data_IF_137651043521
#
_entry.id   IF_137651043521
#
_cell.length_a   1.000
_cell.length_b   1.000
_cell.length_c   1.000
_cell.angle_alpha   90.00
_cell.angle_beta   90.00
_cell.angle_gamma   90.00
#
_symmetry.space_group_name_H-M   'P 1'
#
loop_
_entity.id
_entity.type
_entity.pdbx_description
1 polymer ?
#
# COMPACT_ATOMS: atom_id res chain seq x y z
N UNK A 1 -64.57 -23.51 45.74
CA UNK A 1 -64.72 -23.05 44.00
C UNK A 1 -63.43 -22.26 43.39
N UNK A 2 -62.94 -22.99 42.83
CA UNK A 2 -62.62 -24.14 41.64
C UNK A 2 -61.23 -23.22 40.80
N UNK A 3 -60.39 -24.66 40.47
CA UNK A 3 -60.10 -25.30 39.28
C UNK A 3 -60.16 -24.24 38.22
N UNK A 4 -58.84 -24.76 37.02
CA UNK A 4 -58.36 -25.43 36.86
C UNK A 4 -57.26 -24.25 35.84
N UNK A 5 -55.82 -24.72 35.64
CA UNK A 5 -55.33 -23.82 34.92
C UNK A 5 -54.18 -24.41 34.74
N UNK A 6 -53.51 -25.62 35.21
CA UNK A 6 -52.10 -26.35 34.27
C UNK A 6 -51.72 -25.68 32.97
N UNK A 7 -50.61 -25.22 32.18
CA UNK A 7 -50.12 -25.51 31.42
C UNK A 7 -48.06 -25.46 31.74
N UNK A 8 -47.84 -26.31 31.67
CA UNK A 8 -46.61 -27.40 31.48
C UNK A 8 -46.40 -27.70 30.17
N UNK A 9 -45.73 -26.61 29.27
CA UNK A 9 -44.95 -27.26 28.50
C UNK A 9 -43.18 -26.46 28.32
N UNK A 10 -42.46 -27.34 27.80
CA UNK A 10 -41.50 -27.65 27.73
C UNK A 10 -40.19 -26.37 26.33
N UNK A 11 -39.15 -26.16 26.63
CA UNK A 11 -38.11 -26.76 25.95
C UNK A 11 -37.73 -25.17 25.15
N UNK A 12 -36.71 -24.99 25.09
CA UNK A 12 -35.31 -24.56 23.81
C UNK A 12 -35.69 -23.19 24.44
N UNK A 13 -34.25 -22.84 24.34
CA UNK A 13 -33.04 -23.10 24.06
C UNK A 13 -32.40 -21.74 24.23
N UNK A 14 -30.81 -22.10 24.37
CA UNK A 14 -29.82 -20.82 24.76
C UNK A 14 -29.80 -20.08 23.48
N UNK A 15 -29.49 -18.79 23.55
CA UNK A 15 -29.19 -17.69 22.48
C UNK A 15 -28.37 -16.52 22.87
N UNK A 16 -27.63 -17.27 23.91
CA UNK A 16 -26.41 -15.99 23.96
C UNK A 16 -25.64 -16.38 22.57
N UNK A 17 -25.81 -15.41 22.10
CA UNK A 17 -25.14 -15.07 20.25
C UNK A 17 -25.50 -13.90 20.02
N UNK A 18 -24.24 -12.73 20.05
CA UNK A 18 -23.63 -12.05 19.30
C UNK A 18 -24.12 -10.78 18.76
N UNK A 19 -24.59 -10.06 19.93
CA UNK A 19 -24.47 -8.50 19.35
C UNK A 19 -22.76 -7.86 18.95
N UNK A 20 -22.36 -8.69 18.35
CA UNK A 20 -21.14 -8.13 17.70
C UNK A 20 -21.16 -6.83 17.14
N UNK A 21 -20.49 -5.47 17.74
CA UNK A 21 -20.16 -4.59 17.40
C UNK A 21 -19.38 -4.86 15.90
N UNK A 22 -20.02 -4.63 15.21
CA UNK A 22 -19.60 -4.29 13.42
C UNK A 22 -18.06 -3.87 14.15
N UNK A 23 -17.54 -4.59 14.55
CA UNK A 23 -15.87 -3.71 14.54
C UNK A 23 -15.36 -3.82 12.76
N UNK A 24 -15.33 -2.38 12.63
CA UNK A 24 -14.73 -2.03 11.53
C UNK A 24 -12.96 -2.08 11.91
N UNK A 25 -12.45 -3.16 10.76
CA UNK A 25 -11.62 -3.26 11.29
C UNK A 25 -10.39 -1.73 11.33
N UNK A 26 -11.05 -1.19 10.44
CA UNK A 26 -9.97 0.21 10.49
C UNK A 26 -10.28 1.19 11.48
N UNK A 27 -10.94 1.01 12.32
CA UNK A 27 -10.80 2.11 13.74
C UNK A 27 -9.68 1.95 14.10
N UNK A 28 -8.54 0.97 14.27
CA UNK A 28 -7.23 1.49 15.07
C UNK A 28 -5.92 2.10 13.57
N UNK A 29 -6.48 2.11 12.73
CA UNK A 29 -5.66 2.23 11.87
C UNK A 29 -5.04 3.59 11.87
N UNK A 30 -3.31 4.19 12.17
CA UNK A 30 -2.74 5.20 12.80
C UNK A 30 -3.38 5.42 11.24
N UNK A 31 -3.82 6.85 11.12
CA UNK A 31 -3.93 7.91 10.40
C UNK A 31 -2.61 8.10 8.77
N UNK A 32 -1.55 8.10 10.12
CA UNK A 32 -0.11 8.36 9.19
C UNK A 32 0.67 7.28 9.20
N UNK A 33 0.00 6.03 9.64
CA UNK A 33 0.55 4.71 9.17
C UNK A 33 -0.07 4.44 7.32
N UNK A 34 0.65 5.08 6.18
CA UNK A 34 0.26 4.64 5.22
C UNK A 34 0.56 3.38 4.57
N UNK A 35 -0.42 2.50 4.83
CA UNK A 35 -0.74 1.03 4.04
C UNK A 35 0.25 0.67 2.94
N UNK A 36 1.87 -0.10 3.53
CA UNK A 36 2.68 0.07 1.97
C UNK A 36 2.47 -0.98 2.10
N UNK A 37 1.55 -1.98 2.18
CA UNK A 37 1.14 -3.52 1.48
C UNK A 37 0.84 -3.61 0.13
N UNK A 38 0.74 -2.34 -0.53
CA UNK A 38 0.71 -2.37 -1.91
C UNK A 38 1.12 -2.79 -2.92
N UNK A 39 2.32 -3.07 -2.69
CA UNK A 39 3.40 -3.89 -3.78
C UNK A 39 3.98 -5.39 -3.55
N UNK A 40 3.20 -6.28 -3.72
CA UNK A 40 3.74 -6.81 -4.81
C UNK A 40 2.87 -7.51 -5.86
N UNK A 41 3.00 -7.68 -7.13
CA UNK A 41 1.65 -8.11 -8.26
C UNK A 41 0.75 -6.99 -8.44
N UNK A 42 1.08 -5.21 -8.61
CA UNK A 42 0.13 -4.64 -9.21
C UNK A 42 -0.01 -4.70 -10.58
N UNK A 43 -1.32 -5.16 -11.21
CA UNK A 43 -1.60 -5.47 -12.03
C UNK A 43 -2.24 -3.79 -12.87
N UNK A 44 -1.42 -3.15 -12.87
CA UNK A 44 -1.32 -1.53 -13.69
C UNK A 44 -1.04 -1.78 -14.73
N UNK A 45 -1.69 -1.59 -16.08
CA UNK A 45 -1.23 -1.68 -16.82
C UNK A 45 -0.68 -0.38 -17.42
N UNK A 46 0.93 -0.25 -18.27
CA UNK A 46 1.66 1.32 -18.19
C UNK A 46 1.66 1.46 -19.77
N UNK A 47 0.49 1.81 -20.63
CA UNK A 47 0.52 1.70 -22.30
C UNK A 47 2.29 2.71 -22.35
N UNK A 48 2.41 2.12 -23.59
CA UNK A 48 3.57 3.44 -23.93
C UNK A 48 3.21 4.77 -24.62
N UNK A 49 3.99 5.59 -23.82
CA UNK A 49 3.48 6.89 -24.14
C UNK A 49 4.99 7.91 -24.03
N UNK A 50 5.13 7.97 -25.17
CA UNK A 50 6.36 8.61 -25.44
C UNK A 50 6.15 10.31 -24.60
N UNK A 51 5.25 11.08 -24.58
CA UNK A 51 4.73 12.17 -23.63
C UNK A 51 5.37 12.09 -22.65
N UNK A 52 4.64 11.07 -22.23
CA UNK A 52 4.90 10.98 -20.77
C UNK A 52 6.29 10.63 -20.02
N UNK A 53 7.03 9.59 -20.60
CA UNK A 53 8.27 9.49 -20.99
C UNK A 53 9.27 10.85 -20.73
N UNK A 54 9.10 11.56 -21.79
CA UNK A 54 9.85 12.85 -22.00
C UNK A 54 9.23 14.03 -21.00
N UNK A 55 8.24 13.90 -20.62
CA UNK A 55 7.86 15.03 -19.02
C UNK A 55 7.86 14.34 -17.71
N UNK A 56 8.72 13.00 -17.63
CA UNK A 56 8.89 12.83 -16.49
C UNK A 56 10.42 12.58 -16.71
N UNK A 57 11.17 12.28 -17.51
CA UNK A 57 12.89 12.88 -18.10
C UNK A 57 12.89 14.18 -17.64
N UNK A 58 12.15 15.11 -18.48
CA UNK A 58 12.83 16.90 -18.32
C UNK A 58 13.11 17.20 -16.81
N UNK A 59 11.25 16.42 -15.63
CA UNK A 59 10.76 17.04 -14.39
C UNK A 59 12.73 16.56 -13.47
N UNK A 60 13.35 14.69 -14.41
CA UNK A 60 14.55 14.23 -13.54
C UNK A 60 15.32 15.08 -13.92
N UNK A 61 15.84 15.68 -15.07
CA UNK A 61 16.62 16.58 -14.95
C UNK A 61 17.05 17.99 -14.20
N UNK A 62 15.85 18.49 -14.27
CA UNK A 62 15.42 19.81 -13.51
C UNK A 62 15.72 19.39 -12.15
N UNK A 63 15.45 18.60 -11.51
CA UNK A 63 15.33 18.07 -10.06
C UNK A 63 16.85 17.97 -9.83
N UNK A 64 17.97 17.30 -11.15
CA UNK A 64 19.31 16.96 -10.80
C UNK A 64 19.96 17.86 -10.24
N UNK A 65 20.43 17.62 -8.94
CA UNK A 65 21.47 18.57 -8.46
C UNK A 65 22.78 17.99 -7.30
N UNK A 66 23.04 18.86 -6.90
CA UNK A 66 24.42 18.17 -6.11
C UNK A 66 24.55 17.37 -4.88
N UNK A 67 23.29 17.07 -4.32
CA UNK A 67 23.11 16.76 -3.03
C UNK A 67 22.54 14.85 -3.70
N UNK A 68 23.09 14.04 -2.32
CA UNK A 68 23.00 12.54 -2.60
C UNK A 68 21.32 12.50 -3.11
N UNK A 69 19.97 12.87 -2.17
CA UNK A 69 18.41 13.12 -2.13
C UNK A 69 18.19 13.74 -3.36
N UNK A 70 18.63 14.64 -4.26
CA UNK A 70 18.11 15.15 -5.38
C UNK A 70 18.68 14.15 -6.53
N UNK A 71 19.56 13.52 -6.54
CA UNK A 71 20.06 12.57 -7.46
C UNK A 71 19.14 10.93 -7.52
N UNK A 72 18.96 10.95 -6.61
CA UNK A 72 17.88 9.53 -5.69
C UNK A 72 16.74 10.15 -6.69
N UNK A 73 16.05 11.38 -6.20
CA UNK A 73 14.37 11.62 -7.10
C UNK A 73 14.93 11.40 -8.34
N UNK A 74 15.84 12.06 -9.00
CA UNK A 74 15.88 12.13 -10.05
C UNK A 74 16.02 10.74 -10.88
N UNK A 75 17.27 10.05 -10.34
CA UNK A 75 16.96 8.34 -10.71
C UNK A 75 15.96 7.66 -10.83
N UNK A 76 14.81 8.08 -9.25
CA UNK A 76 13.44 7.34 -8.89
C UNK A 76 12.49 7.50 -10.44
N UNK A 77 12.92 8.96 -10.81
CA UNK A 77 12.02 9.47 -11.86
C UNK A 77 12.17 8.84 -13.25
N UNK A 78 13.63 8.94 -13.64
CA UNK A 78 14.32 7.85 -14.38
C UNK A 78 13.33 6.65 -14.69
N UNK A 79 13.64 5.62 -13.50
CA UNK A 79 12.99 4.49 -13.75
C UNK A 79 10.97 4.69 -13.57
N UNK A 80 10.98 5.33 -13.71
CA UNK A 80 9.50 5.96 -13.79
C UNK A 80 8.59 6.08 -14.82
N UNK A 81 9.96 6.71 -15.38
CA UNK A 81 9.51 7.01 -17.01
C UNK A 81 9.68 5.55 -17.79
N UNK A 82 10.57 5.01 -17.44
CA UNK A 82 11.39 3.64 -17.92
C UNK A 82 9.57 2.55 -18.44
N UNK A 83 8.81 2.84 -17.08
CA UNK A 83 7.45 1.99 -17.34
C UNK A 83 6.69 2.15 -18.69
N UNK A 84 6.49 3.60 -19.33
CA UNK A 84 5.96 4.17 -20.46
C UNK A 84 6.88 4.13 -21.53
N UNK A 85 8.31 3.76 -21.28
CA UNK A 85 9.01 3.34 -22.92
C UNK A 85 8.70 1.90 -22.79
N UNK A 86 8.41 1.81 -24.14
CA UNK A 86 8.25 0.37 -24.87
C UNK A 86 9.36 -0.72 -24.79
N UNK A 87 10.61 -0.11 -25.02
CA UNK A 87 11.89 -0.62 -24.98
C UNK A 87 12.56 -0.70 -23.64
N UNK A 88 11.64 0.26 -22.66
CA UNK A 88 11.87 -0.13 -21.06
C UNK A 88 12.02 -1.45 -20.41
N UNK A 89 12.80 -1.67 -19.26
CA UNK A 89 13.09 -3.17 -18.74
C UNK A 89 13.13 -2.57 -17.14
N UNK A 90 11.74 -2.59 -16.83
CA UNK A 90 11.93 -2.25 -15.14
C UNK A 90 10.32 -2.65 -15.53
N UNK A 91 10.07 -2.83 -13.18
CA UNK A 91 8.79 -2.98 -13.06
C UNK A 91 8.48 -1.86 -12.02
N UNK A 92 7.13 -1.56 -11.94
CA UNK A 92 6.50 -0.80 -10.48
C UNK A 92 7.46 -1.19 -9.39
N UNK A 93 7.38 -2.73 -8.93
CA UNK A 93 7.68 -3.97 -8.26
C UNK A 93 9.01 -3.46 -7.56
N UNK A 94 10.01 -3.59 -8.93
CA UNK A 94 11.07 -3.14 -8.82
C UNK A 94 11.78 -1.96 -8.31
N UNK A 95 10.96 -0.82 -9.14
CA UNK A 95 11.02 0.20 -8.33
C UNK A 95 10.74 0.44 -6.96
N UNK A 96 10.09 -0.17 -6.93
CA UNK A 96 9.41 -0.04 -5.11
C UNK A 96 10.43 -0.59 -4.20
N UNK A 97 10.68 -1.80 -4.49
CA UNK A 97 11.87 -2.57 -3.92
C UNK A 97 13.20 -1.88 -3.60
N UNK A 98 13.60 -1.10 -4.75
CA UNK A 98 14.58 -0.35 -4.52
C UNK A 98 14.31 0.93 -3.46
N UNK A 99 13.72 1.32 -3.74
CA UNK A 99 13.50 2.85 -2.76
C UNK A 99 12.99 2.25 -1.56
N UNK A 100 12.65 1.08 -1.27
CA UNK A 100 12.26 1.13 0.23
C UNK A 100 13.42 0.41 0.84
N UNK A 101 14.98 -0.33 0.24
CA UNK A 101 15.98 -0.98 0.43
C UNK A 101 16.71 0.11 0.83
N UNK A 102 16.88 1.51 0.14
CA UNK A 102 17.27 2.41 0.62
C UNK A 102 16.99 3.01 1.64
N UNK A 103 15.11 3.33 1.78
CA UNK A 103 15.12 3.85 3.41
C UNK A 103 15.98 2.80 4.16
N UNK A 104 15.70 1.59 4.39
CA UNK A 104 16.04 0.59 5.26
C UNK A 104 17.49 0.80 5.66
N UNK A 105 18.10 1.09 4.12
CA UNK A 105 19.48 1.07 4.95
C UNK A 105 19.72 2.68 5.58
N UNK A 106 19.25 3.73 5.20
CA UNK A 106 19.34 5.10 5.47
C UNK A 106 18.74 4.99 7.04
N UNK A 107 17.56 4.33 7.21
CA UNK A 107 17.38 4.23 8.65
C UNK A 107 18.06 3.25 10.02
N UNK A 108 18.94 2.37 9.41
CA UNK A 108 19.89 1.87 9.72
C UNK A 108 21.64 2.72 9.82
N UNK A 109 21.83 3.40 9.25
CA UNK A 109 22.90 4.40 9.62
C UNK A 109 23.95 4.46 8.45
N UNK A 110 23.35 3.86 6.92
CA UNK A 110 24.44 3.58 6.18
C UNK A 110 24.90 2.38 5.95
N UNK A 111 25.82 2.53 4.78
CA UNK A 111 26.60 1.31 4.69
C UNK A 111 27.59 1.24 5.49
N UNK A 112 28.48 2.32 5.96
CA UNK A 112 29.71 2.56 6.39
C UNK A 112 29.98 2.76 8.22
N UNK A 113 29.46 0.75 8.05
CA UNK A 113 29.60 0.74 9.41
C UNK A 113 31.01 0.14 9.44
#
# INVERSE_FOLDING_TARGET
MSDDGQLDADADSDADADSTPDANPDADADPDEVDWEMAPDSDADFPADPERVAFLREIADDIYGESSESRQVSAILYRVSDLYDPDGDTSPEEIYLNVRHIMDIKAQGGIDR
#
